data_IF_663833999303
#
_entry.id   IF_663833999303
#
_cell.length_a   1.000
_cell.length_b   1.000
_cell.length_c   1.000
_cell.angle_alpha   90.00
_cell.angle_beta   90.00
_cell.angle_gamma   90.00
#
_symmetry.space_group_name_H-M   'P 1'
#
loop_
_entity.id
_entity.type
_entity.pdbx_description
1 polymer ?
#
# COMPACT_ATOMS: atom_id res chain seq x y z
N UNK A 1 11.71 60.24 -23.42
CA UNK A 1 11.00 58.82 -23.81
C UNK A 1 11.26 58.00 -22.69
N UNK A 2 10.00 57.26 -21.74
CA UNK A 2 10.32 56.12 -20.88
C UNK A 2 10.38 54.76 -20.76
N UNK A 3 11.32 54.56 -20.31
CA UNK A 3 11.28 53.07 -20.32
C UNK A 3 10.29 52.27 -19.86
N UNK A 4 9.68 51.39 -20.46
CA UNK A 4 8.52 50.67 -19.57
C UNK A 4 9.19 49.09 -19.72
N UNK A 5 8.26 48.18 -18.55
CA UNK A 5 8.59 46.56 -18.59
C UNK A 5 9.73 46.07 -18.73
N UNK A 6 9.64 45.08 -17.85
CA UNK A 6 9.58 43.84 -17.99
C UNK A 6 10.01 43.13 -16.38
N UNK A 7 8.99 42.97 -15.10
CA UNK A 7 9.00 42.32 -13.67
C UNK A 7 9.21 40.61 -14.78
N UNK A 8 10.11 40.03 -14.64
CA UNK A 8 9.59 38.65 -14.55
C UNK A 8 9.82 38.18 -13.18
N UNK A 9 8.80 37.80 -12.72
CA UNK A 9 8.62 36.78 -11.61
C UNK A 9 8.75 35.29 -12.06
N UNK A 10 9.84 34.73 -12.18
CA UNK A 10 9.89 33.12 -12.36
C UNK A 10 9.27 32.83 -11.04
N UNK A 11 7.82 32.44 -10.90
CA UNK A 11 7.36 31.55 -10.57
C UNK A 11 7.52 29.94 -10.93
N UNK A 12 8.62 29.77 -10.05
CA UNK A 12 8.59 27.73 -10.24
C UNK A 12 8.00 27.29 -9.85
N UNK A 13 7.35 26.26 -10.26
CA UNK A 13 6.21 25.39 -9.68
C UNK A 13 6.66 24.41 -8.80
N UNK A 14 5.42 24.74 -7.65
CA UNK A 14 5.51 23.91 -6.33
C UNK A 14 6.06 22.41 -6.48
N UNK A 15 6.24 21.94 -7.35
CA UNK A 15 6.23 20.03 -7.84
C UNK A 15 7.27 19.60 -7.06
N UNK A 16 8.62 20.22 -6.18
CA UNK A 16 9.31 19.61 -6.00
C UNK A 16 9.02 19.10 -4.62
N UNK A 17 7.82 19.07 -3.94
CA UNK A 17 7.92 19.33 -2.31
C UNK A 17 7.54 18.06 -2.11
N UNK A 18 7.19 17.07 -2.60
CA UNK A 18 6.62 15.58 -2.22
C UNK A 18 7.57 14.60 -2.86
N UNK A 19 8.65 14.44 -3.41
CA UNK A 19 9.79 13.77 -3.04
C UNK A 19 10.64 13.44 -1.71
N UNK A 20 10.90 14.78 -1.47
CA UNK A 20 11.79 14.99 0.09
C UNK A 20 10.80 14.05 1.03
N UNK A 21 9.67 13.79 0.65
CA UNK A 21 8.68 12.98 2.09
C UNK A 21 8.77 11.20 1.40
N UNK A 22 9.51 10.96 0.94
CA UNK A 22 9.82 9.64 0.37
C UNK A 22 10.47 9.05 1.13
N UNK A 23 10.49 7.10 1.46
CA UNK A 23 11.37 6.82 2.15
C UNK A 23 11.82 5.61 1.17
N UNK A 24 11.25 5.76 -0.03
CA UNK A 24 12.09 5.14 -1.50
C UNK A 24 12.39 6.32 -2.21
N UNK A 25 13.48 5.69 -2.95
CA UNK A 25 13.83 6.70 -4.38
C UNK A 25 12.98 5.81 -5.85
N UNK A 26 12.29 6.80 -6.40
CA UNK A 26 11.46 6.70 -7.83
C UNK A 26 12.51 6.68 -8.69
N UNK A 27 12.67 5.31 -9.96
CA UNK A 27 13.43 5.79 -10.93
C UNK A 27 13.39 7.55 -11.48
N UNK A 28 13.86 7.61 -12.18
CA UNK A 28 14.19 9.54 -12.94
C UNK A 28 12.65 9.31 -14.36
N UNK A 29 12.30 7.92 -14.78
CA UNK A 29 11.10 7.92 -15.45
C UNK A 29 9.81 8.00 -15.00
N UNK A 30 9.94 7.02 -13.88
CA UNK A 30 8.84 7.14 -12.80
C UNK A 30 8.42 8.52 -12.41
N UNK A 31 9.78 9.40 -11.70
CA UNK A 31 9.52 10.51 -11.84
C UNK A 31 8.82 11.65 -12.61
N UNK A 32 9.33 11.44 -13.79
CA UNK A 32 9.07 11.92 -14.88
C UNK A 32 7.49 11.78 -15.23
N UNK A 33 7.13 10.35 -14.95
CA UNK A 33 5.28 9.68 -15.29
C UNK A 33 4.66 10.87 -14.38
N UNK A 34 5.18 10.72 -13.23
CA UNK A 34 4.18 11.50 -11.92
C UNK A 34 4.10 13.33 -12.13
N UNK A 35 5.11 13.45 -12.82
CA UNK A 35 4.78 15.38 -13.00
C UNK A 35 4.12 15.29 -13.97
N UNK A 36 3.79 14.48 -15.24
CA UNK A 36 3.13 15.13 -16.36
C UNK A 36 1.65 13.73 -16.39
N UNK A 37 1.73 13.05 -15.44
CA UNK A 37 0.10 12.58 -15.47
C UNK A 37 -0.27 12.68 -14.17
N UNK A 38 -1.69 13.45 -13.87
CA UNK A 38 -1.78 13.46 -12.50
C UNK A 38 -2.80 12.00 -11.76
N UNK A 39 -2.50 11.09 -12.44
CA UNK A 39 -3.03 9.50 -11.94
C UNK A 39 -1.96 8.88 -11.42
N UNK A 40 -0.43 9.54 -11.59
CA UNK A 40 1.01 9.06 -11.86
C UNK A 40 0.94 9.76 -9.85
N UNK A 41 0.85 8.90 -8.84
CA UNK A 41 0.84 9.54 -7.84
C UNK A 41 1.91 8.92 -6.78
N UNK A 42 2.77 9.44 -6.48
CA UNK A 42 4.14 8.88 -5.63
C UNK A 42 3.89 8.58 -4.10
N UNK A 43 3.47 7.59 -2.97
CA UNK A 43 2.68 8.00 -1.83
C UNK A 43 3.78 7.82 -0.55
N UNK A 44 3.93 8.71 -0.02
CA UNK A 44 4.91 8.31 1.41
C UNK A 44 4.53 7.27 2.05
N UNK A 45 3.23 7.17 2.40
CA UNK A 45 2.69 6.53 3.51
C UNK A 45 1.59 5.92 2.83
N UNK A 46 0.71 5.14 4.26
CA UNK A 46 -0.61 4.49 4.12
C UNK A 46 -0.65 4.35 5.36
N UNK A 47 -2.31 4.21 5.90
CA UNK A 47 -2.73 3.57 6.82
C UNK A 47 -3.66 2.49 7.00
N UNK A 48 -3.27 1.52 8.12
CA UNK A 48 -3.95 0.40 8.70
C UNK A 48 -4.63 0.56 9.80
N UNK A 49 -5.78 0.54 9.49
CA UNK A 49 -6.99 0.77 10.31
C UNK A 49 -7.75 -0.20 10.78
N UNK A 50 -8.15 -0.28 12.08
CA UNK A 50 -8.98 -1.45 13.09
C UNK A 50 -8.56 -2.42 12.40
N UNK A 51 -7.19 -2.81 12.76
CA UNK A 51 -6.97 -4.38 12.60
C UNK A 51 -7.38 -5.39 13.42
N UNK A 52 -8.38 -6.21 13.42
CA UNK A 52 -8.91 -6.90 14.14
C UNK A 52 -8.46 -8.73 13.55
N UNK A 53 -8.43 -9.36 14.43
CA UNK A 53 -8.00 -10.98 14.05
C UNK A 53 -8.56 -12.22 14.91
N UNK A 54 -8.52 -13.15 14.59
CA UNK A 54 -9.04 -14.39 15.41
C UNK A 54 -7.63 -15.33 15.34
N UNK A 55 -7.47 -16.42 16.15
CA UNK A 55 -7.04 -17.30 16.16
C UNK A 55 -7.82 -18.59 17.16
N UNK A 56 -7.13 -19.83 16.83
CA UNK A 56 -7.56 -20.85 17.51
C UNK A 56 -6.50 -21.21 18.89
N UNK A 57 -5.60 -20.02 19.24
CA UNK A 57 -4.73 -20.75 19.91
C UNK A 57 -4.57 -19.15 20.97
N UNK A 58 -4.18 -19.25 22.33
CA UNK A 58 -4.03 -18.04 23.46
C UNK A 58 -2.61 -17.63 23.44
N UNK A 59 -2.65 -16.43 23.82
CA UNK A 59 -1.17 -15.52 23.98
C UNK A 59 -0.86 -14.61 22.93
N UNK A 60 0.39 -13.58 23.00
CA UNK A 60 0.96 -13.26 22.08
C UNK A 60 1.53 -13.59 20.88
N UNK A 61 1.55 -15.07 20.69
CA UNK A 61 2.56 -15.96 19.54
C UNK A 61 1.41 -16.92 19.40
N UNK A 62 0.34 -16.34 19.50
CA UNK A 62 -0.63 -17.34 18.70
C UNK A 62 -1.41 -16.81 17.18
N UNK A 63 -0.55 -17.83 16.66
CA UNK A 63 -1.15 -17.65 14.77
C UNK A 63 -2.42 -17.75 14.75
N UNK A 64 -2.46 -16.75 13.54
CA UNK A 64 -4.11 -16.29 12.96
C UNK A 64 -4.56 -16.71 12.04
N UNK A 65 -5.84 -17.24 12.30
CA UNK A 65 -6.74 -18.12 11.22
C UNK A 65 -7.85 -17.23 10.61
N UNK A 66 -7.71 -15.61 11.01
CA UNK A 66 -8.42 -14.92 10.10
C UNK A 66 -8.25 -13.31 10.63
N UNK A 67 -7.81 -12.39 9.91
CA UNK A 67 -7.96 -11.07 9.90
C UNK A 67 -9.13 -10.32 9.16
N UNK A 68 -9.44 -8.90 9.49
CA UNK A 68 -9.46 -7.98 8.58
C UNK A 68 -8.80 -6.16 8.85
N UNK A 69 -8.91 -5.85 8.09
CA UNK A 69 -8.65 -4.14 8.21
C UNK A 69 -8.71 -3.51 7.23
N UNK A 70 -8.79 -2.15 7.15
CA UNK A 70 -8.79 -1.17 6.14
C UNK A 70 -7.24 -0.53 5.65
N UNK A 71 -7.02 -0.55 4.36
CA UNK A 71 -6.08 0.31 3.87
C UNK A 71 -6.36 1.30 3.24
N UNK A 72 -5.86 2.48 3.92
CA UNK A 72 -5.95 3.83 3.16
C UNK A 72 -4.96 4.72 2.88
N UNK A 73 -4.45 5.03 1.63
CA UNK A 73 -3.81 5.72 1.17
C UNK A 73 -4.42 7.18 0.31
N UNK A 74 -4.14 8.58 1.58
CA UNK A 74 -4.88 9.61 1.06
C UNK A 74 -3.56 9.78 -0.09
N UNK A 75 -2.64 9.93 -0.53
CA UNK A 75 -1.84 10.44 -1.66
C UNK A 75 -2.54 9.35 -2.79
N UNK A 76 -2.68 8.23 -3.22
CA UNK A 76 -3.36 7.75 -4.24
C UNK A 76 -4.82 7.66 -4.35
N UNK A 77 -5.55 7.94 -2.88
CA UNK A 77 -6.84 8.17 -2.83
C UNK A 77 -7.50 6.95 -2.79
N UNK A 78 -6.36 5.65 -2.52
CA UNK A 78 -7.30 4.19 -2.29
C UNK A 78 -7.81 4.09 -1.31
N UNK A 79 -9.08 3.72 -0.33
CA UNK A 79 -9.38 3.04 0.35
C UNK A 79 -9.98 2.13 0.29
N UNK A 80 -9.44 1.02 0.42
CA UNK A 80 -10.52 -0.67 0.65
C UNK A 80 -9.75 -1.64 2.26
N UNK A 81 -11.10 -2.60 2.10
CA UNK A 81 -11.08 -3.67 3.06
C UNK A 81 -10.30 -4.85 2.29
N UNK A 82 -9.34 -5.25 3.77
CA UNK A 82 -8.79 -6.44 3.22
C UNK A 82 -8.81 -7.74 4.14
N UNK A 83 -8.84 -8.72 3.73
CA UNK A 83 -9.25 -9.53 4.44
C UNK A 83 -8.63 -11.25 3.74
N UNK A 84 -8.29 -11.74 5.43
CA UNK A 84 -7.90 -13.44 5.16
C UNK A 84 -8.77 -14.07 5.84
N UNK A 85 -9.32 -15.43 4.90
CA UNK A 85 -9.94 -16.56 6.18
C UNK A 85 -9.67 -17.79 5.37
N UNK A 86 -9.71 -19.18 5.75
CA UNK A 86 -9.90 -20.35 4.50
C UNK A 86 -9.88 -20.49 3.38
N UNK A 87 -10.93 -19.52 2.95
CA UNK A 87 -11.17 -19.35 1.65
C UNK A 87 -10.50 -18.51 0.41
N UNK A 88 -9.37 -17.73 1.49
CA UNK A 88 -8.43 -16.77 0.67
C UNK A 88 -7.52 -17.26 -0.08
N UNK A 89 -7.48 -16.89 -1.30
CA UNK A 89 -6.90 -17.91 -2.78
C UNK A 89 -5.46 -16.78 -2.84
N UNK A 90 -4.24 -17.52 -2.81
CA UNK A 90 -3.29 -16.58 -2.92
C UNK A 90 -3.18 -16.47 -4.42
N UNK A 91 -2.52 -14.92 -4.78
CA UNK A 91 -2.04 -14.39 -6.01
C UNK A 91 -0.90 -14.60 -6.25
N UNK A 92 0.07 -15.55 -5.33
CA UNK A 92 1.51 -15.40 -6.35
C UNK A 92 1.64 -16.79 -5.97
N UNK A 93 2.61 -16.94 -7.70
CA UNK A 93 2.69 -18.36 -8.16
C UNK A 93 3.59 -19.36 -6.62
N UNK A 94 3.13 -20.61 -6.83
CA UNK A 94 3.32 -21.69 -6.09
C UNK A 94 4.90 -22.02 -5.74
N UNK A 95 5.24 -21.92 -4.57
CA UNK A 95 6.54 -21.92 -4.19
C UNK A 95 7.31 -20.61 -3.44
N UNK A 96 6.25 -19.67 -3.80
CA UNK A 96 6.55 -17.79 -3.01
C UNK A 96 5.70 -17.81 -2.33
N UNK A 97 6.41 -17.04 -1.34
CA UNK A 97 5.36 -15.89 0.04
C UNK A 97 3.87 -16.01 -0.43
N UNK A 98 3.44 -16.09 0.36
CA UNK A 98 1.50 -16.13 -0.30
C UNK A 98 1.34 -14.64 -0.13
N UNK A 99 0.70 -14.09 -1.25
CA UNK A 99 0.26 -12.65 -1.35
C UNK A 99 -1.33 -12.75 -1.79
N UNK A 100 -2.01 -11.74 -0.61
CA UNK A 100 -3.56 -12.00 -0.65
C UNK A 100 -4.46 -10.74 -1.65
N UNK A 101 -4.73 -10.51 -2.05
CA UNK A 101 -5.71 -9.11 -2.65
C UNK A 101 -6.45 -8.54 -1.75
N UNK A 102 -6.90 -7.65 -1.48
CA UNK A 102 -7.56 -6.74 -0.94
C UNK A 102 -8.85 -6.47 -1.73
N UNK A 103 -9.66 -6.06 -1.33
CA UNK A 103 -11.12 -5.77 -2.37
C UNK A 103 -10.62 -4.69 -3.26
N UNK A 104 -9.82 -3.83 -3.28
CA UNK A 104 -9.04 -3.07 -4.79
C UNK A 104 -7.79 -4.24 -4.89
N UNK A 105 -7.98 -4.51 -6.27
CA UNK A 105 -6.97 -5.33 -6.46
C UNK A 105 -5.16 -5.30 -6.92
N UNK A 106 -5.20 -3.92 -7.15
CA UNK A 106 -4.38 -3.12 -6.89
C UNK A 106 -3.06 -2.97 -5.75
N UNK A 107 -4.39 -3.50 -4.22
CA UNK A 107 -3.76 -3.37 -2.88
C UNK A 107 -3.38 -4.77 -2.23
N UNK A 108 -2.31 -5.04 -2.11
CA UNK A 108 -2.26 -6.72 -1.43
C UNK A 108 -1.59 -6.68 -0.64
N UNK A 109 -1.37 -7.76 0.39
CA UNK A 109 -1.06 -7.89 1.72
C UNK A 109 -0.33 -9.30 2.03
N UNK A 110 0.64 -9.61 2.57
CA UNK A 110 1.65 -10.20 3.25
C UNK A 110 1.48 -10.45 4.96
N UNK A 111 0.53 -11.78 5.54
CA UNK A 111 1.18 -11.90 6.90
C UNK A 111 2.50 -12.83 7.45
N UNK A 112 3.00 -12.19 7.88
CA UNK A 112 4.12 -13.33 8.43
C UNK A 112 4.01 -13.78 10.17
N UNK A 113 3.47 -14.73 10.55
CA UNK A 113 2.93 -14.99 12.05
C UNK A 113 4.17 -15.18 13.10
N UNK A 114 5.82 -14.91 12.38
CA UNK A 114 6.54 -15.20 13.42
C UNK A 114 6.79 -13.75 14.06
N UNK A 115 7.00 -13.07 12.67
CA UNK A 115 7.57 -11.81 13.11
C UNK A 115 6.31 -10.79 13.56
N UNK A 116 4.83 -11.22 13.47
CA UNK A 116 3.74 -10.60 13.69
C UNK A 116 3.79 -9.03 12.63
N UNK A 117 4.17 -9.14 11.63
CA UNK A 117 4.25 -8.52 10.70
C UNK A 117 3.48 -8.37 9.72
N UNK A 118 2.85 -7.17 8.89
CA UNK A 118 1.57 -7.10 8.18
C UNK A 118 2.66 -6.27 7.05
N UNK A 119 2.68 -6.97 5.62
CA UNK A 119 3.48 -5.91 4.90
C UNK A 119 2.02 -5.86 3.89
N UNK A 120 2.05 -4.21 3.44
CA UNK A 120 1.08 -3.74 2.47
C UNK A 120 1.58 -3.43 0.86
N UNK A 121 1.47 -3.74 -0.36
CA UNK A 121 2.13 -3.59 -1.61
C UNK A 121 0.79 -2.76 -2.04
N UNK A 122 1.02 -1.35 -2.55
CA UNK A 122 0.16 -1.01 -3.51
C UNK A 122 0.92 -0.67 -5.08
N UNK A 123 0.24 -0.82 -6.04
CA UNK A 123 0.36 -0.66 -7.37
C UNK A 123 0.02 0.67 -7.57
N UNK A 124 1.08 1.56 -7.89
CA UNK A 124 1.11 2.40 -8.47
C UNK A 124 1.19 3.15 -9.66
N UNK A 125 1.26 4.43 -10.12
CA UNK A 125 1.05 5.20 -11.52
C UNK A 125 0.32 4.13 -13.14
N UNK A 126 -0.65 4.07 -12.80
CA UNK A 126 -1.07 3.13 -13.76
C UNK A 126 -0.73 3.75 -15.29
N UNK A 127 -0.79 2.48 -16.08
CA UNK A 127 -0.63 3.34 -17.58
C UNK A 127 -1.83 3.46 -18.30
N UNK A 128 -1.98 4.04 -19.35
CA UNK A 128 -3.53 4.46 -20.03
C UNK A 128 -4.23 3.45 -20.08
N UNK A 129 -3.45 1.81 -19.99
CA UNK A 129 -4.70 0.83 -20.03
C UNK A 129 -5.04 0.15 -18.87
N UNK A 130 -4.81 1.14 -17.68
CA UNK A 130 -5.27 0.38 -16.16
C UNK A 130 -3.91 -0.25 -15.59
N UNK A 131 -2.94 -0.74 -16.06
CA UNK A 131 -1.76 -1.60 -15.75
C UNK A 131 -0.71 -0.74 -14.97
N UNK A 132 -0.88 -0.86 -13.93
CA UNK A 132 0.33 -0.53 -12.94
C UNK A 132 1.71 -0.99 -13.04
N UNK A 133 3.02 -0.17 -13.68
CA UNK A 133 4.39 -0.69 -13.65
C UNK A 133 4.93 -1.00 -12.36
N UNK A 134 4.66 -0.26 -11.73
CA UNK A 134 5.47 -0.39 -10.37
C UNK A 134 4.70 -0.32 -8.68
N UNK A 135 5.22 -1.25 -8.27
CA UNK A 135 4.88 -1.38 -6.69
C UNK A 135 5.31 -0.57 -5.42
N UNK A 136 4.60 -0.11 -4.73
CA UNK A 136 4.70 0.13 -3.33
C UNK A 136 4.97 -0.39 -2.42
N UNK A 137 5.80 -0.92 -1.27
CA UNK A 137 5.06 -1.48 -0.10
C UNK A 137 6.43 -0.52 1.10
N UNK A 138 5.24 -1.11 2.01
CA UNK A 138 5.69 -1.06 3.52
C UNK A 138 5.03 -2.11 4.79
N UNK A 139 5.75 -1.78 5.79
CA UNK A 139 5.26 -3.33 6.58
C UNK A 139 5.20 -2.51 8.01
N UNK A 140 4.21 -3.39 8.96
CA UNK A 140 4.09 -2.84 10.35
C UNK A 140 3.79 -4.31 11.21
N UNK A 141 4.57 -4.26 12.29
CA UNK A 141 4.62 -5.15 13.24
C UNK A 141 3.51 -4.83 14.42
N UNK A 142 2.29 -5.46 14.26
CA UNK A 142 0.99 -5.64 14.91
C UNK A 142 1.11 -6.48 15.97
N UNK A 143 1.21 -5.58 17.23
CA UNK A 143 1.15 -6.37 18.38
C UNK A 143 -0.21 -6.65 19.17
N UNK A 144 -0.35 -8.15 18.99
CA UNK A 144 -1.68 -9.10 19.21
C UNK A 144 -1.83 -9.42 20.75
N UNK A 145 -2.49 -9.53 21.22
CA UNK A 145 -3.06 -10.63 22.32
C UNK A 145 -4.13 -11.11 22.11
N UNK A 146 -4.37 -12.59 22.06
CA UNK A 146 -5.52 -13.51 21.50
C UNK A 146 -6.19 -13.91 23.08
N UNK A 147 -7.29 -13.80 23.16
CA UNK A 147 -7.92 -14.42 24.84
C UNK A 147 -8.04 -15.94 24.34
N UNK A 148 -8.78 -16.30 25.38
CA UNK A 148 -9.35 -18.27 25.14
C UNK A 148 -10.61 -18.10 23.96
N UNK A 149 -11.45 -16.86 23.80
CA UNK A 149 -12.60 -17.02 23.06
C UNK A 149 -11.68 -16.74 21.10
N UNK A 150 -10.51 -16.77 21.58
CA UNK A 150 -10.51 -16.96 19.75
C UNK A 150 -9.91 -15.15 19.36
N UNK A 151 -10.45 -14.31 20.20
CA UNK A 151 -10.60 -12.61 20.04
C UNK A 151 -8.92 -12.09 19.83
N UNK A 152 -8.53 -11.81 19.00
CA UNK A 152 -7.16 -11.36 19.22
C UNK A 152 -7.14 -9.52 19.10
N UNK A 153 -6.70 -9.13 20.04
CA UNK A 153 -6.79 -7.14 19.73
C UNK A 153 -5.62 -7.06 19.79
N UNK A 154 -5.47 -5.53 19.12
CA UNK A 154 -4.11 -4.78 19.37
C UNK A 154 -4.84 -3.26 19.86
N UNK A 155 -3.79 -2.91 20.60
CA UNK A 155 -3.92 -1.59 21.20
C UNK A 155 -4.30 0.08 20.47
N UNK A 156 -3.44 -0.45 19.01
CA UNK A 156 -4.11 0.54 17.70
C UNK A 156 -5.18 0.56 17.01
N UNK A 157 -5.97 1.45 16.73
CA UNK A 157 -6.89 1.47 15.86
C UNK A 157 -6.37 2.15 14.69
N UNK A 158 -5.08 3.05 14.32
CA UNK A 158 -4.75 3.32 13.53
C UNK A 158 -3.00 3.41 13.44
N UNK A 159 -2.32 2.47 12.63
CA UNK A 159 -1.10 2.27 12.11
C UNK A 159 -0.75 3.58 10.43
N UNK A 160 0.12 4.47 11.03
CA UNK A 160 0.78 4.83 9.76
C UNK A 160 1.89 4.05 9.38
N UNK A 161 2.12 4.24 8.44
CA UNK A 161 3.26 3.11 7.77
C UNK A 161 3.74 3.92 6.70
N UNK A 162 5.12 3.57 6.68
CA UNK A 162 5.76 4.30 5.96
C UNK A 162 5.81 3.33 4.54
N UNK A 163 5.74 3.74 2.81
CA UNK A 163 6.28 2.99 2.09
C UNK A 163 8.05 3.34 2.09
N UNK A 164 8.27 2.10 2.24
CA UNK A 164 10.14 1.89 2.00
C UNK A 164 10.59 1.34 0.67
N UNK A 165 10.02 0.61 0.32
CA UNK A 165 10.48 0.30 -1.11
C UNK A 165 9.71 0.17 -2.19
N UNK A 166 10.31 0.00 -3.48
CA UNK A 166 9.10 0.32 -4.66
C UNK A 166 10.34 -0.95 -5.84
N UNK A 167 9.24 -1.68 -6.38
CA UNK A 167 9.92 -2.24 -7.24
C UNK A 167 8.78 -2.45 -8.32
N UNK A 168 9.36 -2.50 -9.44
CA UNK A 168 8.59 -3.16 -11.09
C UNK A 168 7.50 -4.25 -10.48
N UNK A 169 6.25 -3.89 -10.78
CA UNK A 169 5.33 -5.36 -10.99
C UNK A 169 5.66 -6.47 -11.32
N UNK A 170 5.76 -7.60 -10.82
CA UNK A 170 6.04 -9.31 -11.06
C UNK A 170 5.29 -9.95 -11.02
N UNK A 171 4.20 -9.21 -10.24
CA UNK A 171 2.86 -10.30 -9.57
C UNK A 171 2.04 -10.19 -11.27
N UNK A 172 1.53 -11.31 -12.26
CA UNK A 172 1.09 -11.58 -13.15
C UNK A 172 -0.73 -11.41 -12.92
N UNK A 173 -1.54 -11.08 -11.92
CA UNK A 173 -2.89 -10.80 -11.84
C UNK A 173 -2.41 -9.63 -11.80
N UNK A 174 -3.18 -9.11 -13.63
CA UNK A 174 -3.76 -8.26 -14.14
C UNK A 174 -4.89 -7.72 -13.66
N UNK A 175 -5.42 -6.58 -13.19
CA UNK A 175 -6.81 -6.19 -13.21
C UNK A 175 -7.63 -6.73 -14.37
N UNK A 176 -8.47 -8.00 -13.58
CA UNK A 176 -9.44 -8.79 -14.12
C UNK A 176 -10.56 -7.85 -13.78
N UNK A 177 -11.03 -6.53 -14.30
CA UNK A 177 -11.89 -5.75 -14.98
C UNK A 177 -12.31 -6.20 -16.09
N UNK A 178 -14.01 -6.76 -16.19
CA UNK A 178 -14.68 -6.87 -17.11
C UNK A 178 -14.41 -9.03 -17.53
N UNK A 179 -15.21 -8.81 -17.08
CA UNK A 179 -16.82 -9.73 -17.47
C UNK A 179 -18.21 -9.39 -16.61
N UNK A 180 -19.04 -8.45 -17.04
CA UNK A 180 -20.52 -8.28 -16.50
C UNK A 180 -20.89 -7.05 -17.50
#
# INVERSE_FOLDING_TARGET
>A
MRLDILSLLAALPSAMATVSALSYAPPPELLAMARTNSNCKLPPDFHIKNFAAKSNETGPTASLVAYNFTFVDETTGVTTGCYFNSSSVSTTPAGLTPRYACSHADVKFIWEDDKRELTLVERICPLPNGVAMYEVAGSETISLSCSASGTCRTNTTDYNVKFVALDPVRDPTLVKYWVG
#
